data_IF_961772423932
#
_entry.id   IF_961772423932
#
_cell.length_a   1.000
_cell.length_b   1.000
_cell.length_c   1.000
_cell.angle_alpha   90.00
_cell.angle_beta   90.00
_cell.angle_gamma   90.00
#
_symmetry.space_group_name_H-M   'P 1'
#
loop_
_entity.id
_entity.type
_entity.pdbx_description
1 polymer ?
#
# COMPACT_ATOMS: atom_id res chain seq x y z
N UNK A 1 -0.22 -15.30 16.50
CA UNK A 1 0.33 -14.22 15.23
C UNK A 1 -1.00 -13.82 14.74
N UNK A 2 -0.37 -12.76 13.76
CA UNK A 2 -1.49 -12.37 13.46
C UNK A 2 -1.10 -11.59 11.93
N UNK A 3 -1.84 -11.48 10.85
CA UNK A 3 -1.37 -11.11 9.53
C UNK A 3 -2.47 -10.45 8.83
N UNK A 4 -1.63 -9.24 8.40
CA UNK A 4 -2.60 -8.26 7.93
C UNK A 4 -2.32 -8.00 6.42
N UNK A 5 -3.61 -8.62 5.46
CA UNK A 5 -2.97 -8.55 3.86
C UNK A 5 -3.76 -7.14 3.39
N UNK A 6 -3.02 -6.61 2.66
CA UNK A 6 -2.99 -5.31 1.84
C UNK A 6 -3.07 -5.39 0.39
N UNK A 7 -3.75 -4.70 -0.30
CA UNK A 7 -3.22 -4.72 -1.73
C UNK A 7 -2.74 -3.53 -2.40
N UNK A 8 -1.75 -3.73 -3.25
CA UNK A 8 -1.29 -2.83 -3.50
C UNK A 8 -1.98 -1.11 -4.05
N UNK A 9 -1.67 0.00 -3.44
CA UNK A 9 -2.08 1.08 -3.96
C UNK A 9 -2.99 1.47 -5.40
N UNK A 10 -3.22 2.25 -5.68
CA UNK A 10 -4.05 2.60 -7.22
C UNK A 10 -2.33 2.46 -7.84
N UNK A 11 -2.38 2.14 -9.33
CA UNK A 11 -1.57 2.29 -10.10
C UNK A 11 -1.95 2.46 -11.71
N UNK A 12 -1.07 3.32 -11.89
CA UNK A 12 -1.31 3.74 -13.17
C UNK A 12 -2.02 2.91 -14.49
N UNK A 13 -2.69 3.47 -15.52
CA UNK A 13 -3.36 2.23 -16.32
C UNK A 13 -2.22 1.82 -17.05
N UNK A 14 -1.07 2.32 -17.40
CA UNK A 14 -0.47 2.79 -18.75
C UNK A 14 0.64 2.56 -18.05
N UNK A 15 1.75 1.40 -18.87
CA UNK A 15 3.40 1.36 -18.61
C UNK A 15 3.65 0.56 -19.28
N UNK A 16 5.21 0.37 -19.84
CA UNK A 16 5.82 -0.41 -20.55
C UNK A 16 5.28 -1.70 -20.61
N UNK A 17 5.04 -2.50 -19.06
CA UNK A 17 4.74 -3.57 -19.36
C UNK A 17 3.59 -3.53 -17.85
N UNK A 18 2.84 -4.15 -17.58
CA UNK A 18 2.18 -4.85 -16.37
C UNK A 18 3.33 -4.76 -15.21
N UNK A 19 4.43 -5.29 -14.93
CA UNK A 19 5.36 -5.15 -13.90
C UNK A 19 5.86 -3.98 -13.55
N UNK A 20 6.06 -3.29 -14.62
CA UNK A 20 6.28 -1.89 -13.96
C UNK A 20 5.53 -0.88 -14.11
N UNK A 21 4.15 -0.77 -13.59
CA UNK A 21 2.97 0.24 -13.46
C UNK A 21 3.82 0.91 -12.15
N UNK A 22 3.97 2.13 -12.34
CA UNK A 22 3.93 3.04 -11.00
C UNK A 22 2.66 3.33 -10.41
N UNK A 23 2.69 3.33 -8.94
CA UNK A 23 1.61 3.84 -8.17
C UNK A 23 0.99 5.40 -9.03
N UNK A 24 0.24 5.81 -8.91
CA UNK A 24 -0.37 6.96 -8.97
C UNK A 24 -0.14 8.15 -8.00
N UNK A 25 -0.38 9.34 -7.87
CA UNK A 25 -0.24 9.99 -6.74
C UNK A 25 -1.74 9.48 -5.72
N UNK A 26 -2.76 9.54 -6.46
CA UNK A 26 -3.86 9.10 -5.13
C UNK A 26 -3.57 7.54 -4.52
N UNK A 27 -2.98 6.56 -5.43
CA UNK A 27 -2.54 5.52 -4.56
C UNK A 27 -1.54 5.58 -3.95
N UNK A 28 -0.64 6.27 -3.81
CA UNK A 28 0.61 6.88 -2.78
C UNK A 28 0.25 7.52 -1.61
N UNK A 29 -1.08 8.22 -1.66
CA UNK A 29 -1.68 9.08 -0.57
C UNK A 29 -2.83 8.05 0.27
N UNK A 30 -2.99 7.39 -0.37
CA UNK A 30 -4.24 6.46 -0.03
C UNK A 30 -3.36 5.37 1.13
N UNK A 31 -2.58 5.22 0.20
CA UNK A 31 -1.68 4.07 1.08
C UNK A 31 -0.59 4.36 2.74
N UNK A 32 -0.56 5.71 2.32
CA UNK A 32 0.21 6.55 3.50
C UNK A 32 -0.98 6.83 4.91
N UNK A 33 -2.40 6.83 3.70
CA UNK A 33 -3.64 7.21 4.84
C UNK A 33 -4.00 5.96 5.89
N UNK A 34 -3.80 4.41 4.92
CA UNK A 34 -3.85 3.19 5.31
C UNK A 34 -2.47 3.28 6.72
N UNK A 35 -1.69 3.40 6.32
CA UNK A 35 -0.17 3.53 7.12
C UNK A 35 -0.52 4.15 8.21
N UNK A 36 -0.70 5.44 8.50
CA UNK A 36 -1.09 6.80 9.51
C UNK A 36 -2.47 5.45 10.20
N UNK A 37 -3.01 5.33 9.78
CA UNK A 37 -4.91 4.40 10.59
C UNK A 37 -3.93 3.28 11.33
N UNK A 38 -2.94 2.15 10.56
CA UNK A 38 -2.25 1.06 11.06
C UNK A 38 -1.68 1.86 12.52
N UNK A 39 -0.78 2.87 12.30
CA UNK A 39 -0.19 3.31 13.45
C UNK A 39 -0.75 3.86 14.30
N UNK A 40 -1.86 4.33 14.37
CA UNK A 40 -2.61 4.24 15.32
C UNK A 40 -4.07 3.25 16.35
N UNK A 41 -2.92 1.59 15.88
CA UNK A 41 -3.35 0.64 16.19
C UNK A 41 -2.50 0.52 17.00
N UNK A 42 -2.43 -0.63 18.03
CA UNK A 42 -0.83 -1.38 18.71
C UNK A 42 -0.66 -2.27 17.97
N UNK A 43 0.07 -2.24 16.60
CA UNK A 43 0.32 -3.20 16.22
C UNK A 43 1.58 -2.95 15.70
N UNK A 44 2.47 -4.05 16.10
CA UNK A 44 3.86 -4.38 15.70
C UNK A 44 4.37 -5.07 14.37
N UNK A 45 5.02 -4.76 13.45
CA UNK A 45 4.94 -5.50 12.11
C UNK A 45 6.20 -5.73 11.58
N UNK A 46 6.18 -7.09 12.47
CA UNK A 46 7.42 -8.10 12.61
C UNK A 46 8.50 -8.44 10.79
N UNK A 47 7.46 -8.45 9.90
CA UNK A 47 7.68 -8.83 9.07
C UNK A 47 6.71 -8.19 7.63
N UNK A 48 7.62 -7.70 6.50
CA UNK A 48 6.35 -7.31 5.44
C UNK A 48 7.07 -8.17 3.99
#
# INVERSE_FOLDING_TARGET
>A
MQVLIMRHGEAALEAASDAVRPLTLCGRDESRQMAAWLNTKSVDIERV
#
